data_IF_443892112277
#
_entry.id   IF_443892112277
#
_cell.length_a   1.000
_cell.length_b   1.000
_cell.length_c   1.000
_cell.angle_alpha   90.00
_cell.angle_beta   90.00
_cell.angle_gamma   90.00
#
_symmetry.space_group_name_H-M   'P 1'
#
loop_
_entity.id
_entity.type
_entity.pdbx_description
1 polymer ?
#
# COMPACT_ATOMS: atom_id res chain seq x y z
N UNK A 1 26.02 24.47 0.11
CA UNK A 1 25.81 23.90 1.49
C UNK A 1 24.93 24.82 2.34
N UNK A 2 23.71 24.40 2.66
CA UNK A 2 22.77 25.69 2.77
C UNK A 2 22.77 25.72 4.65
N UNK A 3 22.51 26.66 5.62
CA UNK A 3 22.44 26.45 7.08
C UNK A 3 21.77 25.43 7.53
N UNK A 4 20.76 25.10 6.92
CA UNK A 4 20.01 23.53 7.75
C UNK A 4 20.79 22.29 7.51
N UNK A 5 21.54 22.51 6.02
CA UNK A 5 22.53 21.20 5.78
C UNK A 5 23.40 20.77 7.14
N UNK A 6 24.08 22.12 6.95
CA UNK A 6 25.10 22.32 8.16
C UNK A 6 24.75 21.96 9.73
N UNK A 7 24.10 22.41 10.37
CA UNK A 7 23.32 21.57 11.33
C UNK A 7 23.04 20.75 11.22
N UNK A 8 22.18 20.09 10.59
CA UNK A 8 22.00 18.39 10.34
C UNK A 8 23.07 17.73 10.43
N UNK A 9 24.10 18.49 9.24
CA UNK A 9 25.70 17.56 9.52
C UNK A 9 25.93 17.04 10.68
N UNK A 10 26.06 18.79 11.80
CA UNK A 10 26.58 18.51 12.89
C UNK A 10 26.07 18.11 14.18
N UNK A 11 24.59 17.86 14.35
CA UNK A 11 24.02 17.03 15.02
C UNK A 11 23.69 15.77 14.61
N UNK A 12 23.93 14.68 13.47
CA UNK A 12 23.67 13.68 13.03
C UNK A 12 25.20 12.70 12.63
N UNK A 13 26.43 12.93 13.09
CA UNK A 13 27.42 12.57 12.37
C UNK A 13 27.77 11.11 12.43
N UNK A 14 27.17 10.42 13.61
CA UNK A 14 27.44 8.53 13.45
C UNK A 14 26.54 8.41 12.14
N UNK A 15 25.36 8.92 12.57
CA UNK A 15 24.49 8.57 11.27
C UNK A 15 25.50 8.90 9.92
N UNK A 16 25.90 9.91 9.70
CA UNK A 16 26.90 10.03 8.52
C UNK A 16 27.65 8.62 7.79
N UNK A 17 28.04 8.13 8.90
CA UNK A 17 29.14 7.34 9.07
C UNK A 17 28.73 5.95 8.25
N UNK A 18 28.01 5.62 9.64
CA UNK A 18 26.68 4.76 8.86
C UNK A 18 26.15 4.68 7.39
N UNK A 19 25.96 5.80 7.26
CA UNK A 19 25.46 5.51 5.71
C UNK A 19 26.15 5.30 4.88
N UNK A 20 27.56 6.05 5.46
CA UNK A 20 28.42 5.74 4.38
C UNK A 20 28.62 4.54 4.22
N UNK A 21 28.58 3.72 4.93
CA UNK A 21 28.99 2.44 5.15
C UNK A 21 27.90 1.36 4.52
N UNK A 22 26.58 1.78 5.01
CA UNK A 22 25.42 1.65 4.16
C UNK A 22 25.56 1.79 2.66
N UNK A 23 25.70 2.55 2.14
CA UNK A 23 26.26 3.08 0.77
C UNK A 23 26.57 1.46 -0.15
N UNK A 24 27.91 1.17 0.64
CA UNK A 24 28.43 0.23 0.00
C UNK A 24 28.20 -1.14 0.21
N UNK A 25 26.99 -1.51 0.73
CA UNK A 25 26.57 -2.33 0.91
C UNK A 25 24.89 -2.63 0.24
N UNK A 26 24.17 -1.54 0.37
CA UNK A 26 23.10 -1.23 0.01
C UNK A 26 22.87 -0.25 -1.55
N UNK A 27 22.57 -0.44 -2.36
CA UNK A 27 21.68 0.38 -3.59
C UNK A 27 21.62 1.43 -2.81
N UNK A 28 21.79 2.61 -3.45
CA UNK A 28 22.31 3.54 -2.87
C UNK A 28 21.96 4.03 -1.18
N UNK A 29 22.17 3.18 -0.61
CA UNK A 29 22.09 2.93 0.94
C UNK A 29 21.10 2.77 1.74
N UNK A 30 19.58 2.15 0.94
CA UNK A 30 19.20 2.36 1.31
C UNK A 30 18.16 0.74 0.77
N UNK A 31 16.78 0.58 1.22
CA UNK A 31 16.11 -0.51 1.43
C UNK A 31 14.63 -0.25 0.12
N UNK A 32 14.41 1.41 0.64
CA UNK A 32 12.97 1.84 -0.77
C UNK A 32 13.08 3.13 -0.96
N UNK A 33 13.17 3.73 -1.75
CA UNK A 33 13.68 5.04 -2.15
C UNK A 33 12.93 5.97 -1.24
N UNK A 34 12.11 6.08 -1.27
CA UNK A 34 11.51 6.93 -0.17
C UNK A 34 11.89 7.11 1.31
N UNK A 35 13.19 6.02 1.45
CA UNK A 35 13.76 6.37 3.02
C UNK A 35 14.77 6.62 2.84
N UNK A 36 14.92 7.55 1.19
CA UNK A 36 16.41 8.36 1.35
C UNK A 36 16.06 9.79 1.07
N UNK A 37 16.54 10.73 1.79
CA UNK A 37 17.13 12.07 1.62
C UNK A 37 18.43 12.12 1.69
N UNK A 38 18.31 14.03 0.93
CA UNK A 38 19.77 14.69 1.18
C UNK A 38 20.16 15.19 2.25
N UNK A 39 20.92 15.59 2.98
CA UNK A 39 22.68 14.95 2.63
C UNK A 39 22.75 13.41 2.60
N UNK A 40 21.79 12.53 3.81
CA UNK A 40 21.78 11.21 4.36
C UNK A 40 20.72 11.27 4.65
N UNK A 41 20.08 9.96 5.03
CA UNK A 41 19.05 9.88 6.31
C UNK A 41 20.25 9.36 7.66
N UNK A 42 19.31 9.53 8.75
CA UNK A 42 19.93 9.47 9.82
C UNK A 42 19.43 8.23 10.29
N UNK A 43 20.42 7.60 11.58
CA UNK A 43 19.81 6.13 11.24
C UNK A 43 18.97 5.95 12.54
N UNK A 44 18.26 5.27 12.80
CA UNK A 44 16.94 5.15 13.87
C UNK A 44 18.44 3.76 14.64
N UNK A 45 18.00 4.22 15.75
CA UNK A 45 18.58 3.39 16.67
C UNK A 45 17.24 2.46 17.44
N UNK A 46 16.26 3.22 17.88
CA UNK A 46 15.10 2.78 18.82
C UNK A 46 13.74 3.85 18.30
N UNK A 47 12.64 3.02 18.92
CA UNK A 47 11.19 3.88 18.99
C UNK A 47 10.88 3.23 20.05
N UNK A 48 9.73 4.03 20.46
CA UNK A 48 8.64 3.79 21.14
C UNK A 48 7.62 4.92 21.44
N UNK A 49 6.17 4.41 21.44
CA UNK A 49 5.04 5.19 21.16
C UNK A 49 5.25 6.24 20.50
N UNK A 50 5.51 7.37 19.86
CA UNK A 50 5.40 8.40 19.20
C UNK A 50 6.67 8.84 18.76
N UNK A 51 7.63 8.07 19.38
CA UNK A 51 8.94 8.93 19.32
C UNK A 51 10.31 7.69 18.68
N UNK A 52 10.92 8.02 17.50
CA UNK A 52 12.30 7.57 17.17
C UNK A 52 13.32 8.36 18.26
N UNK A 53 14.21 7.77 18.03
CA UNK A 53 16.04 7.55 18.18
C UNK A 53 16.74 7.47 17.45
N UNK A 54 17.57 8.30 17.03
CA UNK A 54 18.85 8.41 16.19
C UNK A 54 20.04 7.46 16.98
N UNK A 55 20.86 7.26 15.94
CA UNK A 55 22.61 6.62 16.77
C UNK A 55 23.01 8.07 17.60
N UNK A 56 22.96 8.77 17.09
CA UNK A 56 23.66 10.15 17.45
C UNK A 56 22.58 10.60 19.00
N UNK A 57 21.88 10.03 19.38
CA UNK A 57 20.73 10.28 20.12
C UNK A 57 19.33 11.77 20.06
N UNK A 58 19.27 12.17 19.17
CA UNK A 58 18.65 13.44 19.00
C UNK A 58 16.86 11.95 18.65
N UNK A 59 15.99 12.97 19.38
CA UNK A 59 14.44 12.17 19.71
C UNK A 59 13.89 13.13 18.70
N UNK A 60 13.12 12.09 17.78
CA UNK A 60 12.17 13.13 16.58
C UNK A 60 10.54 12.86 17.72
N UNK A 61 9.54 13.21 17.12
CA UNK A 61 8.20 13.38 17.11
C UNK A 61 7.84 12.24 15.56
N UNK A 62 7.47 11.07 15.69
CA UNK A 62 7.21 10.26 14.32
C UNK A 62 6.14 10.66 13.55
N UNK A 63 5.35 11.45 12.79
CA UNK A 63 4.65 11.16 11.66
C UNK A 63 4.37 10.65 10.93
N UNK A 64 5.56 9.68 10.46
CA UNK A 64 5.40 8.62 9.45
C UNK A 64 4.85 7.01 9.71
N UNK A 65 5.10 6.82 11.09
CA UNK A 65 4.33 5.93 11.64
C UNK A 65 4.94 4.54 10.78
N UNK A 66 6.30 4.21 10.17
CA UNK A 66 6.45 3.18 9.48
C UNK A 66 5.36 3.07 8.26
N UNK A 67 5.75 4.14 7.66
CA UNK A 67 4.43 4.35 6.18
C UNK A 67 3.00 3.99 6.76
N UNK A 68 2.63 4.96 7.24
CA UNK A 68 1.65 5.08 8.13
C UNK A 68 0.85 3.65 8.85
N UNK A 69 1.33 2.76 9.05
CA UNK A 69 1.42 1.47 8.86
C UNK A 69 1.09 1.14 10.78
N UNK A 70 1.66 1.85 11.69
CA UNK A 70 1.87 1.97 12.53
C UNK A 70 1.10 2.88 13.36
N UNK A 71 -0.40 2.82 13.25
CA UNK A 71 -1.77 3.31 13.66
C UNK A 71 -1.61 3.78 15.34
N UNK A 72 -0.97 2.58 16.02
CA UNK A 72 -1.05 2.49 17.94
C UNK A 72 0.53 3.12 17.92
N UNK A 73 1.32 3.99 17.30
CA UNK A 73 2.67 3.59 17.51
C UNK A 73 3.52 2.60 17.68
N UNK A 74 4.76 3.16 17.55
CA UNK A 74 5.85 2.52 17.94
C UNK A 74 5.60 1.47 19.28
N UNK A 75 6.34 0.27 19.02
CA UNK A 75 6.14 -0.70 20.46
C UNK A 75 4.60 -1.12 21.47
N UNK A 76 3.40 -0.93 20.72
CA UNK A 76 2.61 -0.62 21.47
C UNK A 76 2.06 -1.91 22.26
N UNK A 77 1.73 -1.46 23.64
CA UNK A 77 2.32 -2.65 24.83
C UNK A 77 1.26 -3.44 24.12
N UNK A 78 0.12 -3.47 23.46
CA UNK A 78 -1.23 -4.68 23.87
C UNK A 78 -0.50 -5.68 22.71
N UNK A 79 -0.28 -4.63 21.35
CA UNK A 79 0.60 -5.98 20.46
C UNK A 79 1.75 -6.45 21.04
N UNK A 80 2.68 -5.80 21.80
CA UNK A 80 3.74 -6.09 22.34
C UNK A 80 3.67 -7.37 23.11
N UNK A 81 2.81 -7.46 23.72
CA UNK A 81 2.52 -8.57 24.78
C UNK A 81 1.91 -10.02 23.99
N UNK A 82 1.26 -9.83 23.13
CA UNK A 82 0.64 -11.03 22.23
C UNK A 82 1.81 -11.21 21.44
N UNK A 83 2.30 -10.23 20.61
CA UNK A 83 3.83 -10.81 20.56
C UNK A 83 3.89 -12.20 21.25
N UNK A 84 5.12 -11.74 22.36
CA UNK A 84 5.61 -12.37 23.76
C UNK A 84 4.84 -13.78 23.83
N UNK A 85 3.55 -13.69 23.72
CA UNK A 85 2.82 -14.80 24.08
C UNK A 85 2.83 -15.75 22.87
N UNK A 86 2.63 -15.35 21.71
CA UNK A 86 3.46 -16.24 20.25
C UNK A 86 4.19 -16.78 20.02
N UNK A 87 5.29 -16.03 20.76
CA UNK A 87 6.97 -16.44 20.55
C UNK A 87 6.80 -18.11 21.42
N UNK A 88 6.49 -17.90 22.74
CA UNK A 88 6.15 -19.71 23.14
C UNK A 88 5.82 -20.67 22.14
N UNK A 89 5.28 -20.31 21.35
CA UNK A 89 4.50 -20.87 20.75
C UNK A 89 5.35 -21.58 19.39
N UNK A 90 6.19 -20.27 18.83
CA UNK A 90 6.59 -20.90 17.21
C UNK A 90 6.14 -19.64 16.73
N UNK A 91 6.37 -19.32 15.43
CA UNK A 91 5.77 -18.15 14.56
C UNK A 91 5.70 -18.74 12.92
N UNK A 92 6.47 -19.86 12.68
CA UNK A 92 5.89 -20.09 11.37
C UNK A 92 5.86 -21.70 11.80
N UNK A 93 4.66 -22.48 11.15
CA UNK A 93 3.80 -24.11 11.59
C UNK A 93 4.13 -24.62 10.34
N UNK A 94 4.02 -23.30 8.97
CA UNK A 94 3.87 -25.08 7.45
C UNK A 94 2.62 -25.18 7.18
N UNK A 95 1.56 -25.03 8.24
CA UNK A 95 -0.37 -25.39 8.50
C UNK A 95 -0.86 -24.66 8.65
N UNK A 96 -2.22 -25.07 8.52
CA UNK A 96 -3.30 -24.29 9.13
C UNK A 96 -3.08 -23.66 10.74
N UNK A 97 -3.65 -22.51 11.28
CA UNK A 97 -3.05 -22.06 12.75
C UNK A 97 -4.10 -20.57 13.03
N UNK A 98 -4.87 -21.04 14.43
CA UNK A 98 -6.02 -21.05 14.82
C UNK A 98 -5.68 -19.18 14.68
N UNK A 99 -4.53 -18.35 14.54
CA UNK A 99 -4.45 -17.01 14.53
C UNK A 99 -5.70 -16.20 13.36
N UNK A 100 -4.71 -17.29 12.32
CA UNK A 100 -5.51 -16.59 10.69
C UNK A 100 -7.07 -16.76 10.87
N UNK A 101 -7.44 -17.88 11.68
CA UNK A 101 -9.25 -17.85 11.70
C UNK A 101 -9.91 -16.99 12.56
N UNK A 102 -9.13 -16.55 13.73
CA UNK A 102 -9.02 -15.56 14.63
C UNK A 102 -9.52 -13.81 13.88
N UNK A 103 -8.33 -13.59 13.27
CA UNK A 103 -8.32 -12.48 12.19
C UNK A 103 -8.80 -12.64 11.45
N UNK A 104 -9.50 -13.23 10.03
CA UNK A 104 -10.68 -13.50 9.32
C UNK A 104 -12.09 -13.45 10.11
N UNK A 105 -12.19 -13.79 10.76
CA UNK A 105 -13.60 -13.27 12.08
C UNK A 105 -13.63 -12.01 12.17
N UNK A 106 -12.84 -11.40 12.67
CA UNK A 106 -12.42 -9.98 13.27
C UNK A 106 -12.89 -8.90 12.05
N UNK A 107 -12.32 -9.51 10.81
CA UNK A 107 -11.71 -8.52 9.55
C UNK A 107 -13.50 -8.78 8.97
N UNK A 108 -13.88 -10.09 8.75
CA UNK A 108 -15.24 -9.87 7.97
C UNK A 108 -16.53 -9.25 8.88
N UNK A 109 -16.67 -9.36 9.88
CA UNK A 109 -17.62 -8.00 10.96
C UNK A 109 -17.54 -6.77 10.98
N UNK A 110 -16.89 -6.49 10.37
CA UNK A 110 -16.25 -4.86 9.83
C UNK A 110 -15.93 -4.39 8.45
N UNK A 111 -15.99 -5.71 7.40
CA UNK A 111 -15.59 -6.01 6.04
C UNK A 111 -16.68 -6.63 5.84
N UNK A 112 -17.62 -6.26 5.13
CA UNK A 112 -18.84 -7.48 5.17
C UNK A 112 -18.19 -7.77 3.67
N UNK A 113 -18.07 -7.59 3.06
CA UNK A 113 -17.65 -7.57 1.50
C UNK A 113 -16.54 -9.19 1.81
N UNK A 114 -15.88 -8.89 1.96
CA UNK A 114 -14.54 -10.22 2.71
C UNK A 114 -15.44 -11.53 3.02
N UNK A 115 -16.14 -11.99 2.14
CA UNK A 115 -16.69 -13.48 2.16
C UNK A 115 -16.04 -14.78 2.36
N UNK A 116 -15.01 -14.15 1.64
CA UNK A 116 -13.96 -15.16 1.89
C UNK A 116 -12.44 -14.43 1.64
N UNK A 117 -11.32 -14.56 3.03
CA UNK A 117 -10.09 -14.13 3.11
C UNK A 117 -8.47 -14.91 2.83
N UNK A 118 -8.09 -14.37 2.30
CA UNK A 118 -6.34 -14.66 1.72
C UNK A 118 -5.58 -13.92 2.16
N UNK A 119 -4.71 -14.38 3.30
CA UNK A 119 -3.50 -13.72 3.46
C UNK A 119 -2.16 -14.09 2.87
N UNK A 120 -1.35 -12.56 2.47
CA UNK A 120 -0.08 -12.81 1.77
C UNK A 120 1.11 -11.98 2.96
N UNK A 121 2.29 -11.54 2.17
CA UNK A 121 2.91 -11.30 3.15
C UNK A 121 2.81 -9.63 2.94
N UNK A 122 2.66 -9.05 2.10
CA UNK A 122 2.65 -7.83 1.51
C UNK A 122 1.57 -7.81 0.71
N UNK A 123 1.28 -5.83 1.38
CA UNK A 123 0.47 -5.58 0.31
C UNK A 123 0.32 -5.37 -0.98
N UNK A 124 1.47 -5.48 -1.67
CA UNK A 124 2.37 -5.36 -3.41
C UNK A 124 1.70 -7.05 -3.77
N UNK A 125 1.54 -8.16 -3.22
CA UNK A 125 1.08 -9.51 -3.06
C UNK A 125 -0.05 -9.29 -3.53
N UNK A 126 -0.62 -8.77 -2.12
CA UNK A 126 -2.37 -8.80 -2.14
C UNK A 126 -3.01 -8.15 -3.84
N UNK A 127 -2.73 -6.65 -3.94
CA UNK A 127 -3.10 -5.76 -5.03
C UNK A 127 -2.63 -7.16 -6.46
N UNK A 128 -1.73 -7.80 -6.53
CA UNK A 128 -1.07 -9.00 -7.35
C UNK A 128 -1.83 -10.15 -7.58
N UNK A 129 -2.75 -10.66 -6.43
CA UNK A 129 -3.32 -11.49 -6.35
C UNK A 129 -4.64 -11.25 -6.87
N UNK A 130 -4.92 -10.12 -6.77
CA UNK A 130 -6.46 -9.85 -6.76
C UNK A 130 -6.34 -9.50 -8.36
N UNK A 131 -5.46 -8.84 -8.92
CA UNK A 131 -5.60 -8.43 -10.49
C UNK A 131 -5.60 -10.43 -10.83
N UNK A 132 -4.89 -11.38 -10.64
CA UNK A 132 -4.64 -12.58 -10.75
C UNK A 132 -6.16 -12.99 -11.17
N UNK A 133 -7.10 -12.68 -9.95
CA UNK A 133 -7.97 -13.73 -9.66
C UNK A 133 -8.71 -12.65 -10.50
N UNK A 134 -8.70 -11.62 -10.34
CA UNK A 134 -9.60 -10.48 -11.82
C UNK A 134 -9.80 -11.01 -13.41
N UNK A 135 -8.49 -11.71 -13.82
CA UNK A 135 -8.29 -12.16 -14.79
C UNK A 135 -8.77 -13.52 -14.98
N UNK A 136 -8.41 -14.26 -13.88
CA UNK A 136 -9.05 -15.66 -13.87
C UNK A 136 -10.38 -16.21 -13.81
N UNK A 137 -10.85 -15.14 -13.21
CA UNK A 137 -12.38 -15.41 -12.99
C UNK A 137 -13.25 -14.81 -14.43
N UNK A 138 -12.98 -13.34 -14.83
CA UNK A 138 -13.48 -12.99 -15.81
C UNK A 138 -12.13 -13.35 -17.24
N UNK A 139 -12.13 -14.34 -17.29
CA UNK A 139 -11.28 -14.56 -18.28
C UNK A 139 -10.69 -13.67 -19.63
N UNK A 140 -11.27 -12.49 -19.21
CA UNK A 140 -10.05 -11.51 -19.89
C UNK A 140 -8.85 -10.86 -19.46
N UNK A 141 -8.01 -9.84 -20.06
CA UNK A 141 -6.63 -9.89 -20.07
C UNK A 141 -6.35 -8.74 -19.34
N UNK A 142 -7.31 -7.53 -19.52
CA UNK A 142 -6.77 -6.06 -19.83
C UNK A 142 -7.27 -5.62 -17.95
N UNK A 143 -6.58 -5.19 -17.77
CA UNK A 143 -6.74 -4.09 -16.10
C UNK A 143 -6.44 -2.87 -15.96
N UNK A 144 -7.53 -2.19 -15.46
CA UNK A 144 -7.32 -0.92 -15.66
C UNK A 144 -7.28 -0.49 -14.32
N UNK A 145 -6.01 0.49 -14.27
CA UNK A 145 -5.18 1.26 -12.95
C UNK A 145 -5.72 2.92 -12.88
N UNK A 146 -5.58 3.32 -11.77
CA UNK A 146 -5.81 4.73 -11.91
C UNK A 146 -4.03 5.80 -12.47
N UNK A 147 -4.26 6.82 -12.98
CA UNK A 147 -2.65 7.64 -12.64
C UNK A 147 -2.36 8.30 -11.33
N UNK A 148 -1.21 8.01 -11.22
CA UNK A 148 -1.00 8.34 -9.67
C UNK A 148 -0.98 6.85 -8.92
N UNK A 149 -1.94 5.99 -9.06
CA UNK A 149 -1.75 5.26 -8.45
C UNK A 149 -1.03 3.98 -7.75
N UNK A 150 -0.98 4.08 -6.34
CA UNK A 150 0.74 3.37 -6.34
C UNK A 150 -0.35 1.76 -5.86
N UNK A 151 -0.23 1.02 -6.24
CA UNK A 151 -0.56 -0.41 -5.83
C UNK A 151 0.66 -1.44 -5.73
N UNK A 152 1.78 -1.14 -5.36
CA UNK A 152 2.97 -2.46 -5.23
C UNK A 152 4.08 -1.82 -6.50
N UNK A 153 4.82 -2.55 -6.45
CA UNK A 153 6.38 -2.75 -7.16
C UNK A 153 5.80 -3.88 -8.26
N UNK A 154 4.67 -4.55 -8.58
CA UNK A 154 4.42 -5.48 -9.28
C UNK A 154 4.48 -4.79 -10.73
N UNK A 155 4.77 -5.36 -12.09
CA UNK A 155 4.99 -5.37 -13.49
C UNK A 155 3.74 -4.94 -13.81
N UNK A 156 2.40 -5.63 -13.72
CA UNK A 156 1.12 -5.10 -14.01
C UNK A 156 0.84 -3.71 -12.93
N UNK A 157 1.34 -3.37 -12.06
CA UNK A 157 0.67 -1.91 -11.48
C UNK A 157 1.77 -0.91 -11.48
N UNK A 158 2.81 -0.99 -11.91
CA UNK A 158 3.28 0.02 -11.64
C UNK A 158 3.29 0.82 -12.78
N UNK A 159 2.85 0.94 -14.16
CA UNK A 159 2.35 1.85 -14.99
C UNK A 159 1.86 3.28 -14.23
N UNK A 160 2.32 4.11 -14.76
CA UNK A 160 1.86 5.67 -14.38
C UNK A 160 2.04 6.20 -12.80
N UNK A 161 2.39 5.72 -11.89
CA UNK A 161 2.75 5.89 -10.71
C UNK A 161 3.18 7.54 -10.19
N UNK A 162 4.34 7.85 -11.16
CA UNK A 162 4.70 9.69 -10.70
C UNK A 162 5.24 10.26 -11.82
N UNK A 163 4.23 11.36 -12.06
CA UNK A 163 4.09 12.55 -12.80
C UNK A 163 6.10 12.70 -13.05
N UNK A 164 5.60 12.68 -14.66
CA UNK A 164 5.12 12.52 -15.51
C UNK A 164 4.54 11.29 -15.76
N UNK A 165 3.27 11.14 -16.06
CA UNK A 165 3.04 10.02 -16.29
C UNK A 165 2.81 9.60 -18.18
N UNK A 166 3.74 10.04 -18.73
CA UNK A 166 4.33 9.67 -20.02
C UNK A 166 5.78 8.91 -19.90
N UNK A 167 6.21 8.71 -19.07
CA UNK A 167 7.45 7.93 -18.91
C UNK A 167 6.98 6.49 -18.44
N UNK A 168 8.34 5.59 -18.32
CA UNK A 168 8.32 4.62 -17.18
C UNK A 168 8.47 4.79 -15.95
N UNK A 169 7.70 3.75 -15.15
CA UNK A 169 8.55 3.80 -13.82
C UNK A 169 9.74 3.04 -13.44
N UNK A 170 10.05 1.95 -14.46
CA UNK A 170 11.30 1.59 -15.10
C UNK A 170 11.79 0.82 -15.94
N UNK A 171 12.71 0.83 -16.07
CA UNK A 171 13.89 0.50 -17.28
C UNK A 171 13.66 -1.15 -17.35
N UNK A 172 13.20 -1.85 -16.38
CA UNK A 172 13.14 -3.47 -16.23
C UNK A 172 11.75 -4.11 -16.60
N UNK A 173 11.15 -2.86 -17.04
CA UNK A 173 9.65 -3.39 -17.52
C UNK A 173 10.02 -3.78 -18.86
N UNK A 174 9.03 -4.88 -19.08
CA UNK A 174 8.98 -5.48 -20.75
C UNK A 174 7.86 -4.86 -21.39
N UNK A 175 6.43 -5.57 -20.88
CA UNK A 175 5.21 -4.93 -21.62
C UNK A 175 3.96 -4.35 -20.58
N UNK A 176 3.53 -3.73 -21.09
CA UNK A 176 2.83 -3.56 -20.54
C UNK A 176 1.14 -3.06 -21.05
N UNK A 177 1.21 -3.78 -22.21
CA UNK A 177 -0.10 -3.81 -23.47
C UNK A 177 -1.67 -3.77 -22.60
N UNK A 178 -1.70 -5.12 -21.64
CA UNK A 178 -2.98 -5.50 -21.13
C UNK A 178 -3.16 -4.05 -19.57
N UNK A 179 -2.37 -3.29 -19.39
CA UNK A 179 -2.38 -2.27 -18.63
C UNK A 179 -2.63 -0.90 -19.09
N UNK A 180 -3.74 -0.24 -18.74
CA UNK A 180 -4.47 0.76 -19.04
C UNK A 180 -4.71 1.92 -17.71
N UNK A 181 -4.29 3.04 -18.16
CA UNK A 181 -4.61 3.89 -16.87
C UNK A 181 -5.06 4.81 -17.73
N UNK A 182 -6.29 5.22 -16.59
CA UNK A 182 -7.62 6.75 -16.56
C UNK A 182 -7.10 7.61 -15.39
N UNK A 183 -7.18 8.53 -15.80
CA UNK A 183 -6.94 10.16 -14.90
C UNK A 183 -8.33 9.60 -13.65
N UNK A 184 -8.11 10.38 -12.92
CA UNK A 184 -7.80 9.98 -11.60
C UNK A 184 -9.11 11.67 -11.47
N UNK A 185 -10.55 11.63 -11.03
CA UNK A 185 -11.42 12.13 -10.44
C UNK A 185 -11.75 13.16 -12.08
N UNK A 186 -11.51 12.31 -13.36
CA UNK A 186 -12.17 12.79 -14.50
C UNK A 186 -12.92 11.98 -15.42
N UNK A 187 -14.31 11.98 -14.73
CA UNK A 187 -15.11 10.68 -15.08
C UNK A 187 -15.42 10.53 -16.33
N UNK A 188 -15.80 11.59 -17.17
CA UNK A 188 -15.34 11.70 -18.57
C UNK A 188 -14.54 11.12 -19.17
N UNK A 189 -13.12 11.40 -19.00
CA UNK A 189 -12.38 11.09 -19.73
C UNK A 189 -12.03 9.37 -19.65
N UNK A 190 -11.95 9.17 -18.07
CA UNK A 190 -11.93 7.73 -17.78
C UNK A 190 -13.06 6.85 -18.55
N UNK A 191 -14.22 7.39 -18.26
CA UNK A 191 -15.38 6.17 -19.19
C UNK A 191 -15.28 6.17 -20.97
N UNK A 192 -14.42 7.33 -21.49
CA UNK A 192 -14.27 7.18 -23.00
C UNK A 192 -12.92 6.08 -23.25
N UNK A 193 -12.03 6.09 -22.30
CA UNK A 193 -11.17 5.24 -22.43
C UNK A 193 -11.86 3.82 -21.96
N UNK A 194 -12.59 3.79 -20.93
CA UNK A 194 -13.08 2.41 -20.64
C UNK A 194 -14.02 1.95 -21.57
N UNK A 195 -14.74 2.48 -22.27
CA UNK A 195 -15.70 1.99 -23.86
C UNK A 195 -14.67 1.63 -24.54
N UNK A 196 -13.53 2.22 -25.17
CA UNK A 196 -12.68 1.96 -25.93
C UNK A 196 -12.01 -0.28 -26.07
N UNK A 197 -12.35 -0.16 -24.62
CA UNK A 197 -11.52 -1.53 -23.97
C UNK A 197 -12.69 -2.19 -23.09
N UNK A 198 -13.42 -2.24 -23.39
CA UNK A 198 -14.74 -2.74 -22.64
C UNK A 198 -15.16 -4.40 -22.91
N UNK A 199 -14.83 -4.81 -24.26
CA UNK A 199 -14.62 -5.93 -23.87
C UNK A 199 -13.52 -7.01 -23.54
N UNK A 200 -12.76 -6.37 -23.36
CA UNK A 200 -11.67 -7.08 -22.76
C UNK A 200 -10.79 -6.50 -21.15
N UNK A 201 -11.82 -5.86 -20.42
CA UNK A 201 -11.52 -5.66 -19.38
C UNK A 201 -11.76 -6.52 -17.83
N UNK A 202 -10.74 -7.39 -17.56
CA UNK A 202 -11.04 -7.55 -16.40
C UNK A 202 -11.37 -7.43 -15.06
N UNK A 203 -10.47 -6.51 -14.69
CA UNK A 203 -10.82 -6.00 -13.68
C UNK A 203 -10.56 -4.06 -13.30
N UNK A 204 -11.06 -3.45 -12.95
CA UNK A 204 -10.37 -1.86 -12.51
C UNK A 204 -10.14 -1.89 -10.64
N UNK A 205 -8.29 -1.75 -10.97
CA UNK A 205 -8.14 -1.39 -9.66
C UNK A 205 -7.87 -0.05 -9.16
N UNK A 206 -8.36 0.21 -8.13
CA UNK A 206 -8.57 2.25 -7.31
C UNK A 206 -8.07 2.56 -5.66
N UNK A 207 -7.15 3.09 -5.68
CA UNK A 207 -6.95 3.76 -4.24
C UNK A 207 -8.61 4.56 -3.81
N UNK A 208 -9.28 4.76 -2.73
CA UNK A 208 -10.57 5.95 -2.41
C UNK A 208 -9.46 7.19 -2.29
N UNK A 209 -8.41 6.96 -1.74
CA UNK A 209 -7.74 8.38 -1.68
C UNK A 209 -5.95 7.56 -2.14
N UNK A 210 -5.54 8.55 -3.21
CA UNK A 210 -4.57 8.51 -3.47
C UNK A 210 -3.26 8.19 -2.44
N UNK A 211 -2.56 7.50 -2.16
CA UNK A 211 -1.96 8.24 -1.00
C UNK A 211 -0.27 8.66 -1.25
N UNK A 212 0.16 7.79 -2.33
CA UNK A 212 1.34 7.62 -2.81
C UNK A 212 1.64 9.32 -3.48
N UNK A 213 0.81 9.86 -4.28
CA UNK A 213 0.44 10.74 -5.20
C UNK A 213 -0.08 11.90 -4.79
N UNK A 214 0.28 12.28 -3.02
CA UNK A 214 -0.42 13.28 -2.37
C UNK A 214 -1.48 13.15 -1.38
N UNK A 215 -2.02 12.32 -1.32
CA UNK A 215 -3.31 11.91 -0.72
C UNK A 215 -4.51 12.86 -1.03
N UNK A 216 -4.64 12.13 -2.38
CA UNK A 216 -5.74 13.00 -3.26
C UNK A 216 -7.04 12.05 -2.70
N UNK A 217 -8.29 12.05 -2.50
CA UNK A 217 -9.38 12.36 -2.69
C UNK A 217 -9.99 11.41 -3.71
N UNK A 218 -10.57 10.75 -4.25
CA UNK A 218 -11.91 11.13 -5.20
C UNK A 218 -12.70 11.63 -4.47
N UNK A 219 -13.23 11.82 -5.83
CA UNK A 219 -15.35 12.54 -5.63
C UNK A 219 -15.89 10.96 -5.76
N UNK A 220 -16.99 11.67 -5.04
CA UNK A 220 -18.19 10.30 -4.88
C UNK A 220 -18.37 9.41 -6.48
N UNK A 221 -18.82 10.89 -6.69
CA UNK A 221 -19.08 10.83 -8.70
C UNK A 221 -18.21 9.70 -9.36
N UNK A 222 -16.95 10.30 -9.15
CA UNK A 222 -15.91 9.44 -10.29
C UNK A 222 -15.77 7.79 -9.30
N UNK A 223 -16.06 7.82 -8.38
CA UNK A 223 -15.83 6.10 -7.78
C UNK A 223 -17.24 5.31 -8.18
N UNK A 224 -18.20 6.03 -7.85
CA UNK A 224 -19.68 5.29 -8.68
C UNK A 224 -19.53 5.07 -9.50
N UNK A 225 -19.49 6.24 -10.93
CA UNK A 225 -19.33 5.94 -11.80
C UNK A 225 -17.94 4.81 -12.68
N UNK A 226 -16.87 4.74 -12.08
CA UNK A 226 -16.43 3.70 -12.03
C UNK A 226 -16.69 2.14 -12.11
N UNK A 227 -17.31 2.37 -10.69
CA UNK A 227 -17.93 1.31 -10.10
C UNK A 227 -18.86 0.67 -10.43
N UNK A 228 -19.91 1.66 -11.33
CA UNK A 228 -20.98 1.22 -12.09
C UNK A 228 -20.40 0.51 -13.53
N UNK A 229 -19.44 1.08 -14.27
CA UNK A 229 -19.38 0.79 -15.33
C UNK A 229 -18.52 -0.47 -15.25
N UNK A 230 -17.82 -0.96 -14.26
CA UNK A 230 -17.00 -2.69 -14.33
C UNK A 230 -17.90 -3.21 -13.62
N UNK A 231 -19.27 -2.97 -13.20
CA UNK A 231 -20.56 -4.03 -12.76
C UNK A 231 -20.87 -4.09 -14.67
N UNK A 232 -21.62 -3.03 -15.07
CA UNK A 232 -22.20 -3.27 -16.72
C UNK A 232 -21.07 -4.18 -17.82
N UNK A 233 -20.51 -4.25 -17.37
CA UNK A 233 -19.47 -5.16 -18.22
C UNK A 233 -18.48 -6.43 -17.71
N UNK A 234 -18.87 -6.52 -16.67
CA UNK A 234 -18.98 -7.87 -15.91
C UNK A 234 -17.16 -7.87 -15.31
N UNK A 235 -16.67 -6.72 -15.57
CA UNK A 235 -15.31 -6.60 -14.69
C UNK A 235 -15.07 -6.27 -13.26
N UNK A 236 -14.06 -7.46 -12.43
CA UNK A 236 -14.01 -7.10 -11.12
C UNK A 236 -13.58 -5.17 -10.69
N UNK A 237 -14.61 -5.05 -9.59
CA UNK A 237 -14.12 -3.48 -9.26
C UNK A 237 -13.32 -3.88 -7.60
N UNK A 238 -12.03 -3.69 -8.00
CA UNK A 238 -10.97 -4.17 -6.99
C UNK A 238 -10.79 -2.98 -6.01
N UNK A 239 -11.08 -2.60 -4.77
CA UNK A 239 -10.75 -1.42 -3.84
C UNK A 239 -9.61 -1.68 -3.03
N UNK A 240 -8.28 -0.79 -3.54
CA UNK A 240 -7.05 -0.84 -2.53
C UNK A 240 -7.05 -0.38 -1.71
N UNK A 241 -7.44 -0.76 -0.49
CA UNK A 241 -7.77 0.11 1.00
C UNK A 241 -6.43 -0.23 1.85
N UNK A 242 -5.21 -1.23 1.48
CA UNK A 242 -4.39 -0.58 2.11
C UNK A 242 -4.25 0.63 2.74
N UNK A 243 -3.66 1.32 2.15
CA UNK A 243 -3.93 2.68 2.99
C UNK A 243 -4.53 2.86 3.99
N UNK A 244 -6.04 2.99 3.68
CA UNK A 244 -7.03 3.62 4.10
C UNK A 244 -8.16 2.82 4.94
N UNK A 245 -7.91 1.53 4.92
CA UNK A 245 -8.70 0.42 5.91
C UNK A 245 -8.04 0.63 7.19
N UNK A 246 -9.26 0.15 7.93
CA UNK A 246 -8.66 0.55 9.90
C UNK A 246 -7.99 1.93 9.94
N UNK A 247 -7.77 2.89 8.77
CA UNK A 247 -7.45 4.11 9.20
C UNK A 247 -8.69 5.13 9.50
N UNK A 248 -9.53 5.36 9.19
CA UNK A 248 -10.40 6.54 8.76
C UNK A 248 -11.26 6.24 9.61
N UNK A 249 -11.72 4.64 10.22
CA UNK A 249 -12.86 4.50 10.55
C UNK A 249 -12.43 2.59 10.88
N UNK A 250 -13.05 2.28 12.19
CA UNK A 250 -13.43 0.60 12.06
C UNK A 250 -13.73 -0.48 10.65
N UNK A 251 -13.25 -0.31 10.02
CA UNK A 251 -13.55 -1.37 8.52
C UNK A 251 -12.38 -0.31 7.25
N UNK A 252 -13.72 -0.57 6.09
CA UNK A 252 -12.89 0.10 4.81
C UNK A 252 -13.56 1.83 4.77
N UNK A 253 -13.34 2.03 4.16
CA UNK A 253 -13.91 3.45 3.99
C UNK A 253 -15.28 3.49 2.12
N UNK A 254 -15.46 2.00 1.80
CA UNK A 254 -16.20 1.99 0.63
C UNK A 254 -17.74 1.81 1.11
N UNK A 255 -17.42 1.53 2.54
CA UNK A 255 -19.18 1.53 3.20
C UNK A 255 -19.55 3.17 3.45
N UNK A 256 -19.25 4.00 3.22
CA UNK A 256 -18.90 5.51 3.83
C UNK A 256 -19.02 6.18 2.39
N UNK A 257 -19.23 5.38 1.36
CA UNK A 257 -18.84 6.26 -0.03
C UNK A 257 -20.25 5.56 -0.95
N UNK A 258 -20.90 4.53 -0.55
CA UNK A 258 -22.06 3.72 -1.22
C UNK A 258 -21.31 3.08 -2.41
N UNK A 259 -19.97 2.23 -2.31
CA UNK A 259 -19.22 1.69 -2.91
C UNK A 259 -19.54 0.50 -2.87
N UNK A 260 -19.33 -1.03 -3.61
CA UNK A 260 -19.51 -2.38 -3.32
C UNK A 260 -18.50 -3.02 -3.59
N UNK A 261 -17.92 -2.96 -3.77
CA UNK A 261 -16.56 -4.08 -4.53
C UNK A 261 -16.30 -5.13 -4.83
N UNK A 262 -15.90 -5.46 -5.57
CA UNK A 262 -16.00 -6.97 -5.40
C UNK A 262 -14.68 -7.98 -4.94
N UNK A 263 -13.49 -7.29 -4.73
CA UNK A 263 -12.67 -7.58 -3.52
C UNK A 263 -11.61 -5.96 -3.12
N UNK A 264 -11.34 -6.23 -2.10
CA UNK A 264 -10.73 -5.25 -1.08
C UNK A 264 -9.26 -5.47 -0.94
N UNK A 265 -8.33 -5.16 -1.27
CA UNK A 265 -7.16 -5.42 -0.80
C UNK A 265 -6.61 -4.52 0.69
N UNK A 266 -6.22 -4.77 1.42
CA UNK A 266 -6.00 -4.69 3.13
C UNK A 266 -4.46 -5.32 3.05
N UNK A 267 -3.89 -4.27 3.96
CA UNK A 267 -2.53 -4.46 4.60
C UNK A 267 -1.87 -3.69 5.63
N UNK A 268 -0.81 -3.22 6.02
CA UNK A 268 -0.59 -1.90 7.12
C UNK A 268 -0.83 -2.03 8.53
N UNK A 269 -1.97 -1.20 8.40
CA UNK A 269 -2.23 -1.02 10.02
C UNK A 269 -3.21 -2.60 10.33
N UNK A 270 -3.68 -3.70 8.97
CA UNK A 270 -3.97 -5.05 9.62
C UNK A 270 -3.43 -5.82 9.61
N UNK A 271 -1.48 -5.48 9.99
CA UNK A 271 -0.57 -6.50 10.68
C UNK A 271 -0.10 -6.05 12.17
N UNK A 272 -0.82 -4.90 12.75
CA UNK A 272 -0.18 -4.73 13.59
C UNK A 272 1.57 -3.79 13.32
N UNK A 273 1.81 -3.45 12.39
CA UNK A 273 3.19 -3.59 12.62
C UNK A 273 4.17 -5.09 12.06
N UNK A 274 3.20 -5.70 12.02
CA UNK A 274 3.92 -6.63 10.56
C UNK A 274 3.47 -7.04 9.49
N UNK A 275 4.62 -7.55 8.60
CA UNK A 275 4.64 -7.85 7.10
C UNK A 275 3.04 -8.96 6.69
N UNK A 276 2.46 -7.77 6.32
CA UNK A 276 0.67 -8.76 6.09
C UNK A 276 0.19 -8.20 4.82
N UNK A 277 -0.51 -8.51 3.75
CA UNK A 277 -1.44 -7.88 2.59
C UNK A 277 -2.87 -9.29 2.96
N UNK A 278 -3.85 -8.53 2.82
CA UNK A 278 -5.41 -9.71 2.30
C UNK A 278 -5.58 -9.29 1.19
N UNK A 279 -6.16 -10.12 1.16
CA UNK A 279 -6.94 -10.07 -0.44
C UNK A 279 -8.30 -10.83 0.15
#
# INVERSE_FOLDING_TARGET
>A
MSSTEKIYRKKTPKSASLFALSKKLHVNGVSHNIRFFSPYPFITKSASGKHLVDVDSNRYVDFWMGHWSLILGHRAKQVFAKVQEQLQNGWMYGTVNKNTIELSEKIAKVVPVAEKIRYVSTGTEATMYAVRLARAITKKKTIVKIDGGWHGYTTDLLKTVNWPYNQTESSGLTDEKHIISIPYNDLEKSTKILQSIKNDLAGIIIEPILGGAGCIPATKDYLRGVQEFAKKKNALYILDEIVTGFRFRNGCLYSTMNLDPDIVTLGKIVGGGFPIGVI
#
